data_IF_244375293731
#
_entry.id   IF_244375293731
#
_cell.length_a   1.000
_cell.length_b   1.000
_cell.length_c   1.000
_cell.angle_alpha   90.00
_cell.angle_beta   90.00
_cell.angle_gamma   90.00
#
_symmetry.space_group_name_H-M   'P 1'
#
loop_
_entity.id
_entity.type
_entity.pdbx_description
1 polymer ?
#
# COMPACT_ATOMS: atom_id res chain seq x y z
N UNK A 1 9.30 12.47 -2.16
CA UNK A 1 7.82 11.52 -2.26
C UNK A 1 8.32 10.15 -2.99
N UNK A 2 8.94 9.90 -3.16
CA UNK A 2 9.93 8.82 -3.31
C UNK A 2 10.49 7.85 -2.23
N UNK A 3 10.47 8.58 -1.29
CA UNK A 3 11.45 8.00 0.42
C UNK A 3 9.67 7.67 1.13
N UNK A 4 8.53 8.33 0.73
CA UNK A 4 7.61 8.06 1.59
C UNK A 4 7.04 6.49 0.98
N UNK A 5 7.13 6.39 -0.58
CA UNK A 5 6.72 5.00 -0.90
C UNK A 5 7.17 4.14 -0.66
N UNK A 6 8.70 4.53 -0.59
CA UNK A 6 9.84 3.17 0.08
C UNK A 6 9.70 2.68 1.17
N UNK A 7 9.00 3.85 2.34
CA UNK A 7 8.64 3.38 3.67
C UNK A 7 7.76 2.80 3.90
N UNK A 8 6.87 2.81 3.08
CA UNK A 8 5.52 2.16 2.93
C UNK A 8 5.82 0.90 2.59
N UNK A 9 6.48 0.44 1.51
CA UNK A 9 6.65 -1.00 1.09
C UNK A 9 7.15 -1.52 2.18
N UNK A 10 8.49 -0.81 2.67
CA UNK A 10 9.26 -1.71 4.03
C UNK A 10 8.31 -1.67 5.07
N UNK A 11 7.38 -0.99 5.06
CA UNK A 11 6.14 -1.31 6.47
C UNK A 11 5.32 -1.67 6.21
N UNK A 12 4.92 -2.35 4.88
CA UNK A 12 4.04 -2.84 4.56
C UNK A 12 4.39 -4.68 4.90
N UNK A 13 5.87 -4.57 4.40
CA UNK A 13 6.63 -6.11 4.60
C UNK A 13 7.20 -6.36 5.55
N UNK A 14 7.07 -5.31 6.37
CA UNK A 14 7.47 -6.07 8.23
C UNK A 14 6.98 -5.92 8.57
N UNK A 15 5.18 -5.53 8.52
CA UNK A 15 3.89 -5.32 9.21
C UNK A 15 3.77 -4.79 9.97
N UNK A 16 4.70 -3.33 9.47
CA UNK A 16 4.65 -2.31 11.16
C UNK A 16 4.07 -1.21 10.79
N UNK A 17 2.67 -2.15 11.60
CA UNK A 17 1.03 -0.81 11.74
C UNK A 17 1.37 0.67 12.16
N UNK A 18 2.79 0.60 13.31
CA UNK A 18 3.12 2.25 13.68
C UNK A 18 3.49 2.70 12.21
N UNK A 19 4.17 2.37 11.68
CA UNK A 19 5.01 2.95 11.00
C UNK A 19 4.27 3.52 9.94
N UNK A 20 3.23 2.55 9.26
CA UNK A 20 1.82 2.51 8.90
C UNK A 20 1.20 4.40 8.87
N UNK A 21 0.67 3.94 10.47
CA UNK A 21 -0.07 4.86 10.73
C UNK A 21 0.97 6.10 11.07
N UNK A 22 2.14 6.21 10.84
CA UNK A 22 2.74 7.45 10.58
C UNK A 22 2.74 8.04 9.17
N UNK A 23 2.96 7.39 7.81
CA UNK A 23 2.72 7.64 6.66
C UNK A 23 1.56 8.04 6.35
N UNK A 24 0.33 7.28 6.77
CA UNK A 24 -0.75 7.43 6.65
C UNK A 24 -1.23 8.87 6.97
N UNK A 25 -1.93 9.65 5.66
CA UNK A 25 -3.41 10.21 6.09
C UNK A 25 -4.36 10.26 7.08
N UNK A 26 -4.67 10.90 8.34
CA UNK A 26 -5.83 10.93 8.88
C UNK A 26 -7.30 10.27 7.97
N UNK A 27 -7.21 11.16 6.64
CA UNK A 27 -8.68 11.14 6.00
C UNK A 27 -7.87 9.90 4.41
N UNK A 28 -7.28 9.14 4.84
CA UNK A 28 -6.15 8.09 3.72
C UNK A 28 -7.70 7.27 3.55
N UNK A 29 -7.69 7.30 1.62
CA UNK A 29 -8.42 6.08 1.26
C UNK A 29 -7.74 5.26 0.59
N UNK A 30 -8.45 3.86 0.78
CA UNK A 30 -7.95 2.64 0.12
C UNK A 30 -9.15 2.22 -0.81
N UNK A 31 -7.96 1.82 -1.76
CA UNK A 31 -9.69 1.03 -2.50
C UNK A 31 -9.15 0.23 -3.57
N UNK A 32 -9.75 -0.86 -3.90
CA UNK A 32 -9.11 -2.17 -4.57
C UNK A 32 -10.20 -2.38 -5.57
N UNK A 33 -9.11 -3.06 -6.27
CA UNK A 33 -9.64 -3.85 -7.57
C UNK A 33 -11.14 -4.95 -7.21
N UNK A 34 -11.29 -5.52 -5.87
CA UNK A 34 -12.95 -6.04 -5.80
C UNK A 34 -13.95 -4.99 -5.52
N UNK A 35 -13.73 -3.77 -5.79
CA UNK A 35 -14.52 -2.22 -4.91
C UNK A 35 -14.30 -2.55 -3.53
N UNK A 36 -13.52 -3.33 -2.94
CA UNK A 36 -13.41 -2.37 -1.46
C UNK A 36 -12.95 -1.35 -1.26
N UNK A 37 -13.61 -0.46 -0.24
CA UNK A 37 -12.94 0.59 -0.07
C UNK A 37 -12.86 1.16 1.55
N UNK A 38 -11.84 1.63 2.03
CA UNK A 38 -11.51 1.39 3.29
C UNK A 38 -11.42 3.28 3.26
N UNK A 39 -11.91 3.73 4.26
CA UNK A 39 -11.93 5.28 4.38
C UNK A 39 -11.83 5.63 5.41
N UNK A 40 -10.34 6.53 6.08
CA UNK A 40 -9.77 6.56 7.06
C UNK A 40 -8.45 6.21 7.78
N UNK A 41 -8.01 6.41 8.24
CA UNK A 41 -6.82 6.00 8.85
C UNK A 41 -6.71 4.63 9.48
N UNK A 42 -8.06 4.83 10.63
CA UNK A 42 -8.30 3.43 11.27
C UNK A 42 -8.71 2.20 10.20
N UNK A 43 -9.48 2.34 9.54
CA UNK A 43 -10.28 1.59 8.85
C UNK A 43 -8.84 1.18 7.83
N UNK A 44 -8.42 1.65 7.43
CA UNK A 44 -6.93 1.32 6.16
C UNK A 44 -5.87 0.71 7.28
N UNK A 45 -5.57 1.07 8.58
CA UNK A 45 -4.53 0.19 9.66
C UNK A 45 -5.52 -1.03 9.95
N UNK A 46 -6.81 -1.35 9.79
CA UNK A 46 -7.44 -2.17 9.80
C UNK A 46 -7.54 -3.40 9.25
N UNK A 47 -7.28 -3.06 7.86
CA UNK A 47 -7.48 -3.88 6.85
C UNK A 47 -6.13 -4.21 6.24
N UNK A 48 -5.13 -3.53 6.41
CA UNK A 48 -3.80 -3.95 6.75
C UNK A 48 -3.48 -4.88 7.77
N UNK A 49 -3.96 -5.03 9.05
CA UNK A 49 -3.59 -5.65 10.39
C UNK A 49 -4.14 -7.14 9.91
N UNK A 50 -5.47 -7.05 8.87
CA UNK A 50 -6.61 -8.28 8.73
C UNK A 50 -5.49 -9.13 7.71
N UNK A 51 -4.61 -8.63 6.73
CA UNK A 51 -3.91 -9.06 5.60
C UNK A 51 -2.38 -9.82 6.18
N UNK A 52 -1.66 -8.91 7.51
CA UNK A 52 -0.92 -8.94 7.90
C UNK A 52 -1.18 -10.31 8.76
N UNK A 53 -2.67 -10.73 9.72
CA UNK A 53 -2.60 -11.85 10.58
C UNK A 53 -2.78 -13.11 9.57
N UNK A 54 -3.55 -12.93 7.91
CA UNK A 54 -4.00 -13.80 7.21
C UNK A 54 -2.30 -14.60 6.31
N UNK A 55 -1.40 -13.83 6.45
CA UNK A 55 -0.31 -14.21 5.30
C UNK A 55 0.89 -14.40 6.77
N UNK A 56 1.72 -15.31 6.75
CA UNK A 56 2.48 -15.18 7.24
C UNK A 56 4.08 -14.45 6.86
N UNK A 57 4.38 -14.44 5.46
CA UNK A 57 5.65 -13.96 5.12
C UNK A 57 4.78 -13.29 3.98
N UNK A 58 5.12 -11.60 3.86
CA UNK A 58 4.58 -10.66 2.61
C UNK A 58 5.97 -10.36 2.08
N UNK A 59 6.30 -10.25 0.81
CA UNK A 59 6.94 -9.71 -0.16
C UNK A 59 6.73 -8.88 -0.78
N UNK A 60 7.39 -7.81 -1.08
CA UNK A 60 6.74 -7.11 -2.19
C UNK A 60 8.41 -6.71 -3.26
N UNK A 61 8.34 -6.68 -4.45
CA UNK A 61 8.96 -6.10 -5.26
C UNK A 61 8.20 -5.37 -6.57
N UNK A 62 9.41 -4.35 -6.43
CA UNK A 62 8.78 -3.10 -7.14
C UNK A 62 9.52 -3.53 -8.79
N UNK A 63 8.71 -3.68 -9.69
CA UNK A 63 9.20 -3.92 -11.37
C UNK A 63 9.12 -2.36 -11.91
N UNK A 64 8.76 -1.57 -11.49
CA UNK A 64 8.40 -0.25 -12.40
C UNK A 64 7.89 0.51 -11.42
N UNK A 65 8.70 1.96 -12.01
CA UNK A 65 8.27 3.30 -11.08
C UNK A 65 7.39 4.19 -11.57
N UNK A 66 6.92 4.59 -12.04
CA UNK A 66 6.44 6.62 -12.36
C UNK A 66 5.78 7.57 -11.60
N UNK A 67 6.44 8.38 -11.47
CA UNK A 67 5.88 9.30 -10.94
C UNK A 67 5.85 10.49 -11.10
N UNK A 68 4.19 11.12 -10.94
CA UNK A 68 3.71 12.44 -11.59
C UNK A 68 3.06 13.14 -10.70
N UNK A 69 3.67 14.37 -10.38
CA UNK A 69 3.06 15.42 -9.07
C UNK A 69 3.08 14.94 -7.51
N UNK A 70 1.98 14.60 -7.38
CA UNK A 70 2.11 14.14 -6.15
C UNK A 70 1.31 12.26 -6.14
N UNK A 71 1.51 12.00 -7.48
CA UNK A 71 1.22 10.35 -7.43
C UNK A 71 2.06 9.63 -8.44
N UNK A 72 2.47 8.48 -7.28
CA UNK A 72 3.00 7.40 -7.94
C UNK A 72 2.56 6.48 -8.23
N UNK A 73 3.11 5.57 -9.48
CA UNK A 73 2.28 4.42 -9.84
C UNK A 73 3.24 3.62 -9.80
N UNK A 74 2.96 2.14 -8.56
CA UNK A 74 4.11 1.11 -8.78
C UNK A 74 3.51 0.21 -9.55
N UNK A 75 4.39 -0.84 -10.48
CA UNK A 75 4.25 -1.75 -10.60
C UNK A 75 4.94 -2.98 -9.76
N UNK A 76 4.43 -3.60 -9.02
CA UNK A 76 4.77 -4.42 -7.93
C UNK A 76 4.23 -5.77 -8.42
N UNK A 77 5.31 -7.23 -7.62
CA UNK A 77 4.70 -8.60 -7.46
C UNK A 77 4.51 -8.60 -5.73
N UNK A 78 3.26 -8.72 -5.44
CA UNK A 78 3.23 -8.88 -3.97
C UNK A 78 3.43 -10.61 -3.58
N UNK A 79 3.96 -11.12 -2.98
CA UNK A 79 4.11 -12.87 -2.57
C UNK A 79 3.34 -12.93 -1.04
N UNK A 80 2.57 -13.41 -0.98
CA UNK A 80 2.04 -13.87 0.06
C UNK A 80 2.04 -15.48 0.76
N UNK A 81 2.58 -15.24 1.17
CA UNK A 81 3.39 -16.53 1.88
C UNK A 81 3.98 -17.52 -0.24
N UNK A 82 2.91 -18.51 -0.56
CA UNK A 82 3.44 -19.12 -1.47
C UNK A 82 2.73 -18.83 -3.12
N UNK A 83 1.71 -17.24 -2.92
CA UNK A 83 1.09 -17.09 -3.63
C UNK A 83 1.49 -15.72 -4.23
N UNK A 84 1.59 -15.26 -5.86
CA UNK A 84 2.42 -14.67 -6.09
C UNK A 84 0.80 -13.44 -6.37
N UNK A 85 1.44 -12.38 -6.76
CA UNK A 85 0.54 -11.29 -6.88
C UNK A 85 0.33 -10.13 -7.76
N UNK A 86 0.08 -9.84 -8.89
CA UNK A 86 0.62 -8.45 -9.77
C UNK A 86 -0.28 -7.83 -9.49
N UNK A 87 0.22 -6.62 -8.79
CA UNK A 87 -0.60 -5.01 -8.71
C UNK A 87 0.26 -4.09 -9.36
N UNK A 88 -0.56 -3.09 -9.24
CA UNK A 88 -0.61 -1.76 -9.66
C UNK A 88 -0.84 -1.08 -8.38
N UNK A 89 0.19 -0.51 -7.95
CA UNK A 89 -0.56 0.03 -6.52
C UNK A 89 -0.23 1.70 -7.06
N UNK A 90 -1.16 2.81 -7.28
CA UNK A 90 -1.78 4.31 -7.71
C UNK A 90 -1.54 4.77 -6.03
N UNK A 91 -0.30 5.54 -5.56
CA UNK A 91 -0.11 6.03 -4.20
C UNK A 91 -0.25 7.87 -4.29
N UNK A 92 -0.84 8.18 -3.27
CA UNK A 92 -1.05 9.86 -3.92
C UNK A 92 -0.66 10.49 -2.28
N UNK A 93 0.53 11.21 -2.68
CA UNK A 93 1.26 11.84 -1.25
C UNK A 93 1.00 13.33 -1.11
N UNK A 94 0.13 14.01 -0.05
CA UNK A 94 0.20 15.25 -0.10
C UNK A 94 0.95 15.50 1.14
N UNK A 95 1.60 16.52 1.22
CA UNK A 95 2.06 16.96 2.65
C UNK A 95 2.95 15.79 3.52
N UNK A 96 3.98 15.07 2.86
CA UNK A 96 4.82 13.99 3.10
C UNK A 96 3.55 12.71 3.96
N UNK A 97 2.43 12.98 3.53
CA UNK A 97 1.42 11.70 3.77
C UNK A 97 0.89 10.81 2.76
N UNK A 98 0.51 9.86 2.81
CA UNK A 98 -0.30 9.14 1.94
C UNK A 98 -2.17 9.41 2.25
N UNK A 99 -2.46 9.95 1.29
CA UNK A 99 -3.66 10.16 1.09
C UNK A 99 -4.85 9.47 0.05
N UNK A 100 -4.30 8.58 -0.65
CA UNK A 100 -4.72 7.74 -1.21
C UNK A 100 -4.15 6.84 -1.94
N UNK A 101 -4.64 5.66 -1.73
CA UNK A 101 -3.98 4.64 -2.87
C UNK A 101 -5.05 3.20 -3.37
N UNK A 102 -4.80 3.24 -4.66
CA UNK A 102 -5.74 2.23 -5.21
C UNK A 102 -4.88 0.99 -5.92
N UNK A 103 -4.82 0.15 -5.62
CA UNK A 103 -4.59 -1.46 -6.03
C UNK A 103 -5.69 -1.81 -7.31
N UNK A 104 -4.53 -2.19 -8.29
CA UNK A 104 -5.03 -2.63 -9.72
C UNK A 104 -4.52 -3.72 -9.53
N UNK A 105 -5.14 -5.00 -9.65
CA UNK A 105 -4.76 -6.19 -9.64
C UNK A 105 -4.37 -6.90 -11.18
N UNK A 106 -3.46 -7.27 -11.43
CA UNK A 106 -2.98 -7.62 -12.84
C UNK A 106 -3.35 -9.18 -12.96
N UNK A 107 -3.76 -9.79 -14.53
CA UNK A 107 -3.97 -11.08 -14.73
C UNK A 107 -2.79 -11.71 -15.51
#
# INVERSE_FOLDING_TARGET
>A
MEKIIEEYFEAFVRKDLRKLAELYDEDIQLSEWDENIFVGKEAVLKANEELFNKFENIGVVVKARASENNRSLNEIVVHLDDVEVKVVDSIKVINDKIVYIMAYRGF
#
